data_IF_022660517249
#
_entry.id   IF_022660517249
#
_cell.length_a   1.000
_cell.length_b   1.000
_cell.length_c   1.000
_cell.angle_alpha   90.00
_cell.angle_beta   90.00
_cell.angle_gamma   90.00
#
_symmetry.space_group_name_H-M   'P 1'
#
loop_
_entity.id
_entity.type
_entity.pdbx_description
1 polymer ?
#
# COMPACT_ATOMS: atom_id res chain seq x y z
N UNK A 1 -28.82 12.62 -7.59
CA UNK A 1 -29.01 11.51 -7.91
C UNK A 1 -27.89 11.00 -6.85
N UNK A 2 -28.53 10.62 -5.40
CA UNK A 2 -27.76 9.56 -4.36
C UNK A 2 -28.61 8.31 -4.29
N UNK A 3 -28.11 7.38 -5.11
CA UNK A 3 -28.89 6.08 -5.23
C UNK A 3 -27.58 4.73 -4.71
N UNK A 4 -26.53 5.56 -4.92
CA UNK A 4 -25.25 4.82 -4.60
C UNK A 4 -24.99 4.07 -3.33
N UNK A 5 -25.87 4.93 -2.26
CA UNK A 5 -26.03 4.61 -0.79
C UNK A 5 -26.82 3.60 -0.33
N UNK A 6 -27.77 2.96 -1.60
CA UNK A 6 -29.13 1.72 -1.47
C UNK A 6 -28.50 0.33 -1.63
N UNK A 7 -27.30 0.10 -1.95
CA UNK A 7 -26.84 -1.33 -2.04
C UNK A 7 -26.91 -1.78 -0.67
N UNK A 8 -27.52 -3.47 -0.60
CA UNK A 8 -27.21 -4.04 0.00
C UNK A 8 -26.22 -4.27 0.78
N UNK A 9 -25.90 -4.37 2.00
CA UNK A 9 -24.32 -4.73 2.69
C UNK A 9 -24.49 -6.23 2.27
N UNK A 10 -23.16 -6.32 1.70
CA UNK A 10 -22.86 -7.64 1.02
C UNK A 10 -22.55 -8.63 2.35
N UNK A 11 -23.85 -8.82 2.55
CA UNK A 11 -24.06 -10.17 4.07
C UNK A 11 -22.83 -11.71 3.89
N UNK A 12 -23.35 -12.12 2.50
CA UNK A 12 -22.45 -13.24 2.17
C UNK A 12 -20.94 -12.96 2.04
N UNK A 13 -20.49 -12.42 1.97
CA UNK A 13 -19.23 -12.27 2.12
C UNK A 13 -18.35 -12.42 3.14
N UNK A 14 -17.46 -13.29 3.05
CA UNK A 14 -16.63 -13.52 4.04
C UNK A 14 -15.99 -12.28 4.92
N UNK A 15 -15.17 -11.55 4.24
CA UNK A 15 -14.72 -10.22 4.43
C UNK A 15 -15.46 -9.54 5.90
N UNK A 16 -16.74 -9.32 5.33
CA UNK A 16 -17.94 -8.73 5.48
C UNK A 16 -18.18 -8.92 6.83
N UNK A 17 -18.63 -10.61 6.60
CA UNK A 17 -19.00 -11.42 7.86
C UNK A 17 -17.43 -11.30 9.14
N UNK A 18 -16.17 -11.11 8.49
CA UNK A 18 -15.56 -11.17 9.27
C UNK A 18 -15.32 -9.72 10.09
N UNK A 19 -15.20 -8.81 9.45
CA UNK A 19 -15.31 -7.24 10.19
C UNK A 19 -16.79 -7.34 10.61
N UNK A 20 -17.53 -7.51 10.33
CA UNK A 20 -18.81 -7.32 11.32
C UNK A 20 -18.84 -8.65 12.89
N UNK A 21 -17.78 -9.58 13.12
CA UNK A 21 -17.80 -10.00 13.86
C UNK A 21 -16.84 -9.91 14.93
N UNK A 22 -15.69 -8.87 14.58
CA UNK A 22 -14.21 -7.69 15.00
C UNK A 22 -14.36 -7.11 14.77
N UNK A 23 -14.50 -5.60 14.78
CA UNK A 23 -14.02 -4.83 14.37
C UNK A 23 -12.38 -4.90 14.40
N UNK A 24 -11.72 -6.02 14.73
CA UNK A 24 -10.17 -6.21 14.97
C UNK A 24 -10.30 -7.12 13.81
N UNK A 25 -11.33 -7.94 13.43
CA UNK A 25 -10.86 -9.43 12.37
C UNK A 25 -10.27 -9.23 11.47
N UNK A 26 -9.96 -8.38 11.07
CA UNK A 26 -8.48 -8.01 9.81
C UNK A 26 -7.85 -8.18 10.59
N UNK A 27 -7.31 -9.46 10.45
CA UNK A 27 -5.63 -9.82 11.58
C UNK A 27 -4.64 -8.77 11.10
N UNK A 28 -4.21 -7.75 11.03
CA UNK A 28 -3.51 -6.78 10.19
C UNK A 28 -2.03 -7.24 10.80
N UNK A 29 -2.16 -8.14 11.46
CA UNK A 29 -0.44 -8.60 11.72
C UNK A 29 0.25 -9.24 10.65
N UNK A 30 -0.20 -9.73 9.36
CA UNK A 30 0.21 -9.99 8.24
C UNK A 30 -0.10 -9.01 7.13
N UNK A 31 -0.69 -7.52 7.56
CA UNK A 31 -0.18 -5.80 6.63
C UNK A 31 1.36 -5.80 6.94
N UNK A 32 1.70 -6.05 8.15
CA UNK A 32 3.25 -5.49 8.43
C UNK A 32 4.22 -6.23 7.46
N UNK A 33 4.35 -7.08 7.05
CA UNK A 33 5.25 -7.75 6.19
C UNK A 33 4.99 -7.11 4.55
N UNK A 34 3.92 -6.47 4.55
CA UNK A 34 3.64 -5.88 3.08
C UNK A 34 4.13 -4.63 3.23
N UNK A 35 3.91 -4.12 4.12
CA UNK A 35 4.27 -2.61 4.33
C UNK A 35 5.61 -2.27 4.38
N UNK A 36 6.35 -3.56 4.76
CA UNK A 36 8.34 -3.56 4.35
C UNK A 36 8.35 -3.35 2.86
N UNK A 37 9.39 -2.89 2.50
CA UNK A 37 10.38 -2.56 1.20
C UNK A 37 10.20 -4.44 0.64
N UNK A 38 9.95 -4.49 -0.77
CA UNK A 38 10.57 -5.82 -1.39
C UNK A 38 12.26 -6.05 -0.83
N UNK A 39 12.46 -6.87 -0.67
CA UNK A 39 11.41 -8.43 -1.23
C UNK A 39 10.85 -9.08 0.00
N UNK A 40 9.41 -9.51 -0.61
CA UNK A 40 8.84 -10.46 0.67
C UNK A 40 9.26 -11.94 0.54
N UNK A 41 8.91 -12.48 2.01
CA UNK A 41 9.05 -13.75 2.07
C UNK A 41 8.04 -14.42 1.28
N UNK A 42 8.49 -15.57 0.84
CA UNK A 42 7.09 -15.93 0.03
C UNK A 42 6.22 -16.97 1.16
N UNK A 43 4.91 -17.05 1.29
CA UNK A 43 3.99 -17.66 1.98
C UNK A 43 4.77 -19.14 1.26
N UNK A 44 5.08 -20.01 2.21
CA UNK A 44 4.50 -21.63 2.14
C UNK A 44 3.38 -22.30 2.32
N UNK A 45 2.54 -21.17 2.45
CA UNK A 45 1.58 -22.21 2.66
C UNK A 45 0.62 -23.23 1.87
N UNK A 46 0.26 -24.24 1.81
CA UNK A 46 -0.43 -25.10 0.89
C UNK A 46 -1.68 -24.87 0.14
N UNK A 47 -1.70 -23.44 0.37
CA UNK A 47 -3.20 -23.47 -0.20
C UNK A 47 -3.27 -23.19 -1.41
N UNK A 48 -4.62 -23.56 -2.38
CA UNK A 48 -4.50 -23.50 -3.93
C UNK A 48 -4.58 -22.07 -4.12
N UNK A 49 -3.18 -21.34 -4.82
CA UNK A 49 -2.83 -20.46 -4.92
C UNK A 49 -3.92 -19.82 -6.24
N UNK A 50 -4.27 -20.83 -7.05
CA UNK A 50 -5.38 -20.45 -8.57
C UNK A 50 -6.71 -20.75 -8.03
N UNK A 51 -6.90 -20.46 -6.69
CA UNK A 51 -8.22 -21.00 -5.87
C UNK A 51 -8.88 -19.41 -6.02
N UNK A 52 -10.10 -19.00 -6.15
CA UNK A 52 -11.65 -17.99 -6.20
C UNK A 52 -10.91 -17.14 -4.95
N UNK A 53 -11.21 -18.29 -3.78
CA UNK A 53 -10.73 -17.22 -2.55
C UNK A 53 -9.35 -16.75 -1.92
N UNK A 54 -8.26 -17.39 -2.57
CA UNK A 54 -6.60 -16.93 -2.81
C UNK A 54 -6.80 -15.75 -3.62
N UNK A 55 -7.40 -15.64 -4.40
CA UNK A 55 -7.09 -14.38 -5.31
C UNK A 55 -8.36 -13.18 -5.10
N UNK A 56 -9.50 -13.36 -4.32
CA UNK A 56 -10.29 -12.75 -3.96
C UNK A 56 -9.40 -11.94 -2.22
N UNK A 57 -8.77 -12.96 -1.54
CA UNK A 57 -8.19 -12.39 -0.46
C UNK A 57 -6.65 -11.78 -0.57
N UNK A 58 -6.29 -11.81 -1.83
CA UNK A 58 -4.63 -10.89 -2.68
C UNK A 58 -5.30 -9.43 -2.97
N UNK A 59 -6.93 -9.68 -3.78
CA UNK A 59 -6.93 -8.39 -3.72
C UNK A 59 -7.64 -7.34 -2.90
N UNK A 60 -8.03 -7.93 -1.87
CA UNK A 60 -8.53 -7.33 -0.29
C UNK A 60 -7.46 -6.78 0.22
N UNK A 61 -6.66 -7.85 0.64
CA UNK A 61 -5.17 -7.09 1.08
C UNK A 61 -4.74 -6.27 0.02
N UNK A 62 -4.63 -6.28 -0.99
CA UNK A 62 -3.95 -5.11 -1.89
C UNK A 62 -4.68 -3.83 -1.53
N UNK A 63 -6.41 -3.41 -1.30
CA UNK A 63 -7.57 -2.86 -1.10
C UNK A 63 -7.07 -2.11 0.25
N UNK A 64 -7.07 -3.13 1.54
CA UNK A 64 -6.80 -2.83 2.44
C UNK A 64 -5.28 -2.04 2.92
N UNK A 65 -4.08 -2.89 2.41
CA UNK A 65 -2.97 -2.05 2.86
C UNK A 65 -3.19 -0.62 1.91
N UNK A 66 -3.45 -0.03 0.43
CA UNK A 66 -3.71 1.13 0.35
C UNK A 66 -4.59 1.91 0.84
N UNK A 67 -5.42 0.88 1.95
CA UNK A 67 -6.00 2.39 3.08
C UNK A 67 -5.29 2.81 3.76
N UNK A 68 -4.56 1.90 4.27
CA UNK A 68 -3.83 1.86 5.70
C UNK A 68 -2.39 3.21 4.86
N UNK A 69 -1.70 3.16 4.13
CA UNK A 69 -0.75 3.77 3.52
C UNK A 69 -1.28 5.20 2.95
N UNK A 70 -2.60 5.60 2.79
CA UNK A 70 -2.93 6.77 2.63
C UNK A 70 -3.40 7.33 4.03
N UNK A 71 -4.01 6.20 5.08
CA UNK A 71 -4.14 6.84 6.10
C UNK A 71 -2.75 7.52 6.73
N UNK A 72 -1.70 6.83 6.80
CA UNK A 72 -0.16 7.19 6.70
C UNK A 72 0.46 8.43 6.37
N UNK A 73 0.16 8.01 4.95
CA UNK A 73 0.55 9.52 3.78
C UNK A 73 -0.28 10.63 4.48
N UNK A 74 -1.64 10.56 4.97
CA UNK A 74 -2.20 11.92 5.56
C UNK A 74 -1.31 12.65 6.40
N UNK A 75 -1.52 11.57 7.40
CA UNK A 75 -0.66 11.79 8.98
C UNK A 75 1.26 12.58 8.50
N UNK A 76 1.19 11.94 8.04
CA UNK A 76 2.99 12.82 7.42
C UNK A 76 2.82 13.79 6.51
N UNK A 77 1.92 14.28 5.51
CA UNK A 77 1.54 15.29 5.84
C UNK A 77 0.97 16.82 6.27
N UNK A 78 0.54 16.11 7.27
CA UNK A 78 -0.42 17.27 8.33
C UNK A 78 0.99 17.30 9.30
N UNK A 79 2.17 16.24 9.58
CA UNK A 79 3.28 17.03 10.37
C UNK A 79 4.19 17.45 9.71
N UNK A 80 4.24 17.69 8.12
CA UNK A 80 4.87 18.02 7.50
C UNK A 80 4.40 19.66 6.99
N UNK A 81 3.58 20.01 7.18
CA UNK A 81 2.91 21.02 7.00
C UNK A 81 2.95 22.13 8.45
N UNK A 82 2.76 20.99 9.66
CA UNK A 82 3.11 21.75 10.87
C UNK A 82 4.77 22.48 10.79
N UNK A 83 5.41 21.52 10.21
CA UNK A 83 7.03 21.65 10.25
C UNK A 83 7.40 23.01 9.49
N UNK A 84 7.00 22.91 8.43
CA UNK A 84 6.67 24.19 7.60
C UNK A 84 6.30 25.48 8.19
N UNK A 85 5.25 25.59 8.87
CA UNK A 85 5.32 26.09 9.73
C UNK A 85 5.56 26.84 10.71
N UNK A 86 6.62 26.20 11.43
CA UNK A 86 7.49 26.11 12.58
C UNK A 86 8.38 26.21 12.51
N UNK A 87 9.48 25.57 11.61
CA UNK A 87 10.92 25.62 11.01
C UNK A 87 11.08 26.29 9.81
N UNK A 88 12.30 26.67 9.72
CA UNK A 88 12.73 27.24 8.58
C UNK A 88 12.50 26.41 7.53
N UNK A 89 12.19 27.03 6.32
CA UNK A 89 11.94 26.16 5.20
C UNK A 89 12.85 25.46 4.54
N UNK A 90 14.50 25.96 4.48
CA UNK A 90 15.36 24.72 4.07
C UNK A 90 15.93 24.24 4.53
N UNK A 91 15.10 23.69 5.93
CA UNK A 91 15.41 22.07 6.17
C UNK A 91 14.33 20.78 5.74
N UNK A 92 13.18 21.18 5.99
CA UNK A 92 12.38 20.96 5.54
C UNK A 92 11.91 20.47 4.22
N UNK A 93 12.66 21.57 2.98
CA UNK A 93 13.20 21.53 1.32
C UNK A 93 14.25 20.06 1.40
N UNK A 94 15.16 20.38 1.97
CA UNK A 94 16.08 19.06 2.36
C UNK A 94 15.87 17.77 2.60
N UNK A 95 14.92 17.71 3.77
CA UNK A 95 14.13 16.60 4.04
C UNK A 95 13.70 15.64 2.98
N UNK A 96 12.25 16.68 2.38
CA UNK A 96 11.71 16.08 0.99
C UNK A 96 12.29 15.75 -0.13
N UNK A 97 13.17 16.56 -0.33
CA UNK A 97 14.56 15.64 -1.63
C UNK A 97 15.04 14.94 -1.19
N UNK A 98 15.87 14.29 0.19
CA UNK A 98 16.23 13.10 0.76
C UNK A 98 15.06 11.95 0.83
N UNK A 99 13.64 12.07 0.84
CA UNK A 99 12.84 11.35 0.53
C UNK A 99 12.79 11.25 -0.55
N UNK A 100 12.03 11.89 -1.55
CA UNK A 100 12.42 11.73 -3.08
C UNK A 100 12.81 10.90 -3.66
N UNK A 101 14.67 10.90 -3.05
CA UNK A 101 15.38 10.23 -3.56
C UNK A 101 15.65 9.27 -3.36
N UNK A 102 15.17 8.42 -2.05
CA UNK A 102 14.93 7.41 -1.10
C UNK A 102 13.83 6.66 -2.20
N UNK A 103 12.87 7.14 -2.41
CA UNK A 103 11.67 6.64 -2.92
C UNK A 103 11.96 5.98 -4.23
N UNK A 104 13.02 7.32 -4.72
CA UNK A 104 12.99 6.59 -6.46
C UNK A 104 13.96 5.55 -6.33
N UNK A 105 15.36 5.54 -5.57
CA UNK A 105 16.08 4.04 -5.56
C UNK A 105 15.38 3.00 -5.23
N UNK A 106 13.78 3.04 -3.82
CA UNK A 106 13.18 2.10 -3.48
C UNK A 106 12.03 1.59 -5.35
N UNK A 107 11.90 2.40 -5.74
CA UNK A 107 11.24 1.89 -7.33
C UNK A 107 11.71 1.44 -7.84
N UNK A 108 13.24 1.77 -8.00
CA UNK A 108 14.33 1.12 -9.08
C UNK A 108 14.20 -0.13 -8.76
N UNK A 109 14.73 -0.28 -7.30
CA UNK A 109 14.99 -1.66 -7.01
C UNK A 109 13.69 -2.44 -7.22
N UNK A 110 12.36 -2.08 -7.14
CA UNK A 110 11.35 -2.55 -6.81
C UNK A 110 11.15 -2.99 -8.76
N UNK A 111 11.25 -2.27 -9.49
CA UNK A 111 11.33 -2.38 -10.47
C UNK A 111 12.22 -3.21 -11.63
N UNK A 112 13.66 -3.62 -10.64
CA UNK A 112 14.18 -4.42 -11.58
C UNK A 112 13.74 -6.14 -10.75
N UNK A 113 13.22 -6.17 -9.98
CA UNK A 113 12.79 -7.12 -9.37
C UNK A 113 11.58 -7.97 -10.50
N UNK A 114 10.82 -7.06 -10.97
CA UNK A 114 9.42 -7.03 -11.99
C UNK A 114 10.08 -7.49 -12.91
N UNK A 115 11.39 -6.84 -13.68
CA UNK A 115 11.56 -7.12 -14.56
C UNK A 115 12.64 -8.31 -14.60
N UNK A 116 12.54 -9.20 -13.93
CA UNK A 116 14.24 -10.25 -13.53
C UNK A 116 13.05 -11.37 -13.14
N UNK A 117 11.75 -11.24 -12.86
CA UNK A 117 10.37 -11.71 -12.61
C UNK A 117 11.28 -12.72 -11.24
N UNK A 118 11.45 -11.77 -10.19
CA UNK A 118 11.70 -12.75 -8.91
C UNK A 118 10.60 -13.41 -8.59
N UNK A 119 9.42 -12.77 -8.21
CA UNK A 119 8.29 -13.88 -8.23
C UNK A 119 7.73 -14.67 -9.18
N UNK A 120 7.64 -15.90 -9.44
CA UNK A 120 6.95 -16.51 -10.44
C UNK A 120 5.61 -16.73 -10.17
N UNK A 121 4.91 -16.14 -11.40
CA UNK A 121 3.06 -15.49 -11.30
C UNK A 121 2.14 -16.68 -10.90
N UNK A 122 2.66 -18.22 -11.08
CA UNK A 122 1.77 -19.19 -10.34
C UNK A 122 2.10 -19.60 -9.23
N UNK A 123 3.43 -19.13 -8.51
CA UNK A 123 4.16 -19.83 -7.49
C UNK A 123 3.74 -18.83 -5.86
N UNK A 124 4.15 -17.64 -6.56
CA UNK A 124 3.88 -16.52 -5.76
C UNK A 124 3.20 -15.63 -6.18
N UNK A 125 1.92 -15.80 -6.81
CA UNK A 125 0.58 -14.59 -7.08
C UNK A 125 0.66 -13.75 -6.29
N UNK A 126 0.59 -13.58 -4.85
CA UNK A 126 0.15 -13.02 -3.97
C UNK A 126 1.94 -11.99 -4.08
N UNK A 127 2.95 -12.82 -3.70
CA UNK A 127 4.46 -11.74 -3.45
C UNK A 127 4.09 -10.89 -4.93
N UNK A 128 3.92 -11.18 -5.86
CA UNK A 128 4.08 -10.42 -7.06
C UNK A 128 3.33 -9.53 -7.33
N UNK A 129 1.97 -10.22 -6.38
CA UNK A 129 1.10 -8.66 -6.52
C UNK A 129 1.29 -7.02 -5.77
N UNK A 130 1.42 -7.86 -4.68
CA UNK A 130 2.21 -6.82 -3.36
C UNK A 130 3.46 -5.83 -3.87
N UNK A 131 4.26 -6.66 -4.89
CA UNK A 131 5.60 -6.32 -5.31
C UNK A 131 4.74 -4.79 -6.62
N UNK A 132 3.71 -5.17 -7.00
CA UNK A 132 3.48 -4.12 -8.07
C UNK A 132 2.51 -3.06 -7.19
N UNK A 133 1.58 -3.60 -6.19
CA UNK A 133 1.26 -2.77 -5.57
C UNK A 133 2.23 -1.38 -4.80
N UNK A 134 3.56 -2.27 -4.20
CA UNK A 134 4.60 -1.20 -3.86
C UNK A 134 4.57 -0.84 -5.14
N UNK A 135 5.33 -0.81 -5.98
CA UNK A 135 5.52 -0.37 -7.36
C UNK A 135 4.76 1.45 -7.91
N UNK A 136 3.66 0.68 -7.11
CA UNK A 136 2.71 1.86 -8.08
C UNK A 136 2.20 2.57 -6.59
N UNK A 137 2.35 2.11 -5.34
CA UNK A 137 2.23 3.11 -4.18
C UNK A 137 3.64 4.12 -4.15
N UNK A 138 4.83 3.65 -4.26
CA UNK A 138 6.27 4.50 -4.25
C UNK A 138 6.17 5.29 -5.50
N UNK A 139 5.37 5.04 -6.61
CA UNK A 139 5.52 6.03 -7.79
C UNK A 139 4.51 7.25 -7.62
N UNK A 140 3.31 7.34 -6.80
CA UNK A 140 2.14 7.63 -6.78
C UNK A 140 2.84 8.62 -5.48
N UNK A 141 3.87 8.21 -4.48
CA UNK A 141 3.58 8.85 -3.48
C UNK A 141 5.23 10.22 -3.91
N UNK A 142 5.99 9.99 -5.00
CA UNK A 142 6.54 10.26 -5.71
C UNK A 142 6.00 11.52 -6.31
N UNK A 143 5.09 11.65 -6.98
CA UNK A 143 3.89 12.42 -8.08
C UNK A 143 3.49 13.01 -6.90
N UNK A 144 2.85 12.03 -5.98
CA UNK A 144 2.01 12.91 -4.72
C UNK A 144 3.31 14.51 -3.92
N UNK A 145 4.60 14.20 -3.67
CA UNK A 145 5.61 14.82 -3.56
C UNK A 145 6.11 15.96 -4.32
N UNK A 146 5.88 15.58 -5.63
CA UNK A 146 6.21 16.42 -6.42
C UNK A 146 5.15 17.36 -6.53
N UNK A 147 3.58 16.91 -6.45
CA UNK A 147 2.82 17.78 -6.54
C UNK A 147 1.96 18.58 -5.37
N UNK A 148 2.61 18.04 -4.40
CA UNK A 148 2.78 18.72 -2.68
C UNK A 148 2.76 20.28 -3.33
N UNK A 149 2.39 21.59 -3.83
CA UNK A 149 2.39 22.63 -3.69
C UNK A 149 2.71 22.91 -2.50
N UNK A 150 3.99 23.22 -1.72
CA UNK A 150 3.79 23.89 -0.74
C UNK A 150 5.24 25.38 -1.15
N UNK A 151 4.89 25.40 -2.56
CA UNK A 151 5.61 26.74 -3.78
C UNK A 151 4.42 27.56 -3.72
N UNK A 152 3.42 27.44 -3.62
CA UNK A 152 2.31 28.87 -3.71
C UNK A 152 2.23 28.92 -2.19
#
# INVERSE_FOLDING_TARGET
>A
MLEEAALPLPQEHHLYQQALASPDALDESDLQRWKSAPPFVADDNDSDRLSMDYLSYTSSLSAVLHGVRLREQRERDLKLRQAFRTRQRTAALSSLTAEVVRLHLDWEAAQLMLQNEHYHPVLHPRELSMLKHHCHWVARTIVHLHGLKFLE
#
